data_IF_490964255082
#
_entry.id   IF_490964255082
#
_cell.length_a   1.000
_cell.length_b   1.000
_cell.length_c   1.000
_cell.angle_alpha   90.00
_cell.angle_beta   90.00
_cell.angle_gamma   90.00
#
_symmetry.space_group_name_H-M   'P 1'
#
loop_
_entity.id
_entity.type
_entity.pdbx_description
1 polymer ?
#
# COMPACT_ATOMS: atom_id res chain seq x y z
N UNK A 1 -11.39 18.81 -5.48
CA UNK A 1 -10.47 18.78 -4.13
C UNK A 1 -9.41 19.19 -3.87
N UNK A 2 -8.83 20.48 -3.54
CA UNK A 2 -7.68 20.32 -3.37
C UNK A 2 -6.97 19.99 -2.36
N UNK A 3 -5.30 19.03 -2.54
CA UNK A 3 -4.78 18.01 -2.35
C UNK A 3 -4.27 18.36 -0.90
N UNK A 4 -4.91 19.48 -0.22
CA UNK A 4 -4.68 20.00 0.77
C UNK A 4 -5.76 19.86 2.10
N UNK A 5 -6.58 19.57 1.46
CA UNK A 5 -8.04 19.31 2.22
C UNK A 5 -7.98 17.62 2.59
N UNK A 6 -7.40 16.82 1.92
CA UNK A 6 -7.13 15.39 1.88
C UNK A 6 -6.13 15.24 2.91
N UNK A 7 -4.97 15.93 3.12
CA UNK A 7 -3.61 16.25 3.98
C UNK A 7 -4.24 15.87 5.44
N UNK A 8 -5.28 17.08 5.69
CA UNK A 8 -4.97 17.87 6.92
C UNK A 8 -6.32 16.71 7.95
N UNK A 9 -7.57 16.13 6.72
CA UNK A 9 -8.21 15.15 7.05
C UNK A 9 -7.65 13.71 7.51
N UNK A 10 -6.76 13.35 6.36
CA UNK A 10 -5.69 12.14 6.80
C UNK A 10 -5.17 12.33 8.12
N UNK A 11 -4.27 13.38 8.55
CA UNK A 11 -3.44 13.94 9.83
C UNK A 11 -4.42 13.88 11.08
N UNK A 12 -6.18 14.21 11.04
CA UNK A 12 -7.03 14.06 12.18
C UNK A 12 -7.45 12.75 12.29
N UNK A 13 -7.59 11.46 11.10
CA UNK A 13 -7.98 10.00 11.16
C UNK A 13 -6.27 9.55 12.08
N UNK A 14 -5.45 10.10 11.28
CA UNK A 14 -3.86 9.57 11.60
C UNK A 14 -3.97 9.74 13.52
N UNK A 15 -4.43 11.00 13.85
CA UNK A 15 -4.12 10.78 15.57
C UNK A 15 -5.34 9.97 16.37
N UNK A 16 -6.20 9.29 15.65
CA UNK A 16 -7.38 8.52 16.30
C UNK A 16 -6.35 7.05 17.12
N UNK A 17 -7.10 5.76 17.67
CA UNK A 17 -6.78 4.83 17.63
C UNK A 17 -6.56 3.68 16.58
N UNK A 18 -7.84 4.19 16.20
CA UNK A 18 -8.55 3.35 15.16
C UNK A 18 -7.18 3.61 13.64
N UNK A 19 -7.00 4.59 13.79
CA UNK A 19 -6.38 5.13 12.40
C UNK A 19 -4.77 4.69 12.88
N UNK A 20 -4.03 5.13 14.53
CA UNK A 20 -2.68 4.31 14.56
C UNK A 20 -2.77 3.23 14.31
N UNK A 21 -3.64 2.19 14.64
CA UNK A 21 -3.65 0.48 14.03
C UNK A 21 -3.95 0.36 12.68
N UNK A 22 -4.67 1.14 12.28
CA UNK A 22 -4.54 0.63 10.64
C UNK A 22 -3.43 1.22 9.82
N UNK A 23 -2.87 2.42 10.29
CA UNK A 23 -1.66 3.01 9.50
C UNK A 23 0.03 1.69 9.97
N UNK A 24 0.03 1.12 11.06
CA UNK A 24 0.80 0.37 11.66
C UNK A 24 0.20 -1.01 11.06
N UNK A 25 -0.62 -1.38 10.16
CA UNK A 25 -1.09 -2.23 9.84
C UNK A 25 -1.04 -2.15 7.92
N UNK A 26 -0.93 -0.79 7.69
CA UNK A 26 -0.91 -0.73 6.18
C UNK A 26 0.51 -0.52 5.85
N UNK A 27 1.25 -0.15 6.58
CA UNK A 27 2.85 -0.12 6.60
C UNK A 27 3.43 -1.58 6.81
N UNK A 28 2.86 -2.05 7.14
CA UNK A 28 3.57 -3.54 7.40
C UNK A 28 3.05 -4.26 6.12
N UNK A 29 1.75 -3.78 5.35
CA UNK A 29 1.68 -4.55 3.95
C UNK A 29 2.55 -3.98 3.18
N UNK A 30 2.52 -2.43 3.02
CA UNK A 30 3.30 -1.87 2.25
C UNK A 30 4.69 -1.88 2.13
N UNK A 31 5.47 -2.17 3.40
CA UNK A 31 6.76 -3.17 3.62
C UNK A 31 7.21 -4.60 2.92
N UNK A 32 6.21 -5.21 3.29
CA UNK A 32 5.84 -6.78 2.58
C UNK A 32 5.77 -6.56 0.49
N UNK A 33 5.65 -5.34 0.43
CA UNK A 33 5.30 -5.35 -0.96
C UNK A 33 6.57 -5.01 -1.76
N UNK A 34 7.16 -3.67 -0.68
CA UNK A 34 8.52 -3.19 -1.30
C UNK A 34 9.97 -4.66 -1.39
N UNK A 35 9.53 -5.72 -0.09
CA UNK A 35 10.63 -6.65 -0.32
C UNK A 35 10.36 -7.21 -1.03
N UNK A 36 8.69 -7.73 -1.65
CA UNK A 36 8.16 -8.66 -2.76
C UNK A 36 9.26 -8.11 -3.97
N UNK A 37 9.28 -6.95 -4.33
CA UNK A 37 9.63 -6.17 -5.31
C UNK A 37 11.21 -6.03 -5.29
N UNK A 38 11.90 -5.79 -3.65
CA UNK A 38 13.61 -6.56 -3.90
C UNK A 38 13.96 -7.62 -4.15
N UNK A 39 13.23 -8.73 -3.82
CA UNK A 39 13.35 -10.23 -3.93
C UNK A 39 13.14 -10.17 -5.77
N UNK A 40 12.48 -9.92 -6.31
CA UNK A 40 11.83 -9.83 -7.79
C UNK A 40 13.69 -9.22 -8.51
N UNK A 41 13.91 -8.00 -8.12
CA UNK A 41 14.94 -7.68 -8.36
C UNK A 41 16.10 -8.57 -8.13
N UNK A 42 16.48 -9.18 -7.16
CA UNK A 42 17.38 -9.99 -6.74
C UNK A 42 17.54 -11.53 -7.35
N UNK A 43 15.76 -12.19 -7.68
CA UNK A 43 15.68 -13.28 -8.21
C UNK A 43 16.36 -13.12 -9.47
N UNK A 44 15.64 -12.13 -10.40
CA UNK A 44 16.11 -11.46 -11.60
C UNK A 44 17.46 -11.16 -12.35
N UNK A 45 18.35 -10.87 -11.38
CA UNK A 45 19.71 -10.94 -10.97
C UNK A 45 20.35 -12.12 -11.36
N UNK A 46 19.82 -13.59 -10.26
CA UNK A 46 20.19 -14.19 -10.22
C UNK A 46 19.96 -15.25 -11.80
N UNK A 47 18.84 -15.22 -12.20
CA UNK A 47 18.28 -15.42 -13.04
C UNK A 47 18.94 -15.40 -14.73
N UNK A 48 19.67 -13.96 -14.70
CA UNK A 48 20.38 -13.73 -15.85
C UNK A 48 21.90 -14.08 -15.39
N UNK A 49 22.33 -14.35 -14.20
CA UNK A 49 23.62 -14.93 -13.89
C UNK A 49 24.21 -16.50 -14.13
N UNK A 50 23.10 -16.81 -13.98
CA UNK A 50 22.65 -18.48 -14.05
C UNK A 50 22.21 -18.72 -15.29
N UNK A 51 21.98 -17.90 -16.42
CA UNK A 51 21.27 -17.98 -18.05
C UNK A 51 20.17 -19.28 -17.38
N UNK A 52 19.44 -19.12 -17.07
CA UNK A 52 18.25 -19.27 -16.66
C UNK A 52 16.63 -19.63 -17.70
N UNK A 53 16.14 -20.47 -17.68
CA UNK A 53 15.65 -20.99 -18.75
C UNK A 53 14.54 -19.53 -18.56
N UNK A 54 13.64 -19.18 -20.14
CA UNK A 54 12.41 -18.25 -20.26
C UNK A 54 11.62 -18.72 -19.00
N UNK A 55 10.96 -19.13 -18.97
CA UNK A 55 9.76 -19.39 -17.89
C UNK A 55 9.76 -19.18 -16.46
N UNK A 56 11.44 -19.18 -16.19
CA UNK A 56 11.82 -18.99 -14.57
C UNK A 56 11.63 -17.27 -14.51
N UNK A 57 11.52 -16.31 -15.55
CA UNK A 57 11.30 -15.14 -15.47
C UNK A 57 9.89 -14.67 -15.54
N UNK A 58 8.72 -15.46 -15.87
CA UNK A 58 7.87 -15.71 -15.18
C UNK A 58 7.65 -15.52 -14.06
N UNK A 59 7.91 -15.69 -12.71
CA UNK A 59 8.39 -15.70 -11.36
C UNK A 59 8.85 -14.75 -11.38
N UNK A 60 9.95 -14.03 -12.05
CA UNK A 60 10.54 -12.53 -11.36
C UNK A 60 8.54 -11.61 -11.72
N UNK A 61 8.16 -11.57 -12.83
CA UNK A 61 6.96 -10.74 -13.22
C UNK A 61 5.59 -10.94 -12.52
N UNK A 62 5.38 -12.33 -11.98
CA UNK A 62 4.67 -12.56 -10.83
C UNK A 62 5.00 -11.89 -9.41
N UNK A 63 6.15 -11.64 -8.85
CA UNK A 63 6.62 -10.95 -7.80
C UNK A 63 6.20 -9.44 -8.22
N UNK A 64 7.07 -9.09 -9.15
CA UNK A 64 6.81 -7.24 -9.32
C UNK A 64 4.95 -7.17 -9.28
N UNK A 65 4.49 -7.99 -9.99
CA UNK A 65 2.68 -7.60 -10.21
C UNK A 65 2.46 -7.79 -8.05
N UNK A 66 2.40 -8.96 -7.68
CA UNK A 66 2.31 -9.17 -6.46
C UNK A 66 3.04 -7.77 -5.71
N UNK A 67 3.95 -7.64 -5.59
CA UNK A 67 4.82 -6.53 -4.52
C UNK A 67 3.66 -4.88 -4.81
N UNK A 68 3.76 -4.35 -6.33
CA UNK A 68 2.68 -3.57 -6.47
C UNK A 68 1.42 -3.69 -6.17
N UNK A 69 1.18 -4.94 -6.41
CA UNK A 69 -0.53 -4.98 -5.97
C UNK A 69 -0.66 -4.54 -4.10
N UNK A 70 0.01 -5.43 -3.53
CA UNK A 70 0.06 -5.00 -1.73
C UNK A 70 0.62 -3.73 -1.59
N UNK A 71 1.26 -2.62 -2.53
CA UNK A 71 1.58 -1.50 -2.52
C UNK A 71 -0.08 -0.48 -2.83
N UNK A 72 -0.66 -1.11 -3.92
CA UNK A 72 -1.72 -0.32 -3.97
C UNK A 72 -2.79 -0.36 -3.52
N UNK A 73 -2.91 -1.24 -2.86
CA UNK A 73 -3.87 -1.96 -2.20
C UNK A 73 -3.95 -1.28 -0.53
N UNK A 74 -2.17 -0.89 -0.06
CA UNK A 74 -2.48 -0.77 0.94
C UNK A 74 -2.99 1.00 1.30
N UNK A 75 -2.32 1.64 -0.12
CA UNK A 75 -3.11 3.16 -0.39
C UNK A 75 -4.37 3.32 -0.53
N UNK A 76 -4.93 2.13 -0.86
CA UNK A 76 -6.31 2.11 -1.65
C UNK A 76 -7.23 1.45 -0.01
N UNK A 77 -6.79 1.11 0.80
CA UNK A 77 -7.60 0.78 1.93
C UNK A 77 -7.33 2.46 2.63
N UNK A 78 -6.18 2.83 3.18
CA UNK A 78 -5.92 4.23 3.79
C UNK A 78 -7.01 4.95 3.12
N UNK A 79 -7.07 5.18 1.82
CA UNK A 79 -7.70 6.43 1.28
C UNK A 79 -9.48 5.97 2.03
N UNK A 80 -10.22 4.81 1.47
CA UNK A 80 -11.60 4.62 1.95
C UNK A 80 -11.78 5.00 3.26
N UNK A 81 -10.68 4.15 4.21
CA UNK A 81 -10.86 4.74 5.56
C UNK A 81 -10.80 6.20 5.93
N UNK A 82 -9.92 7.42 5.51
CA UNK A 82 -10.15 8.40 5.77
C UNK A 82 -11.45 8.74 5.43
N UNK A 83 -11.69 8.46 4.28
CA UNK A 83 -12.91 9.50 3.59
C UNK A 83 -14.08 8.91 3.94
N UNK A 84 -14.10 7.27 4.80
CA UNK A 84 -15.41 6.88 5.67
C UNK A 84 -15.57 7.49 7.22
N UNK A 85 -14.11 7.97 7.70
CA UNK A 85 -14.23 8.99 8.85
C UNK A 85 -14.18 10.17 8.50
N UNK A 86 -14.37 10.79 7.47
CA UNK A 86 -15.14 12.33 6.85
C UNK A 86 -16.20 12.38 6.65
N UNK A 87 -17.21 11.19 6.06
CA UNK A 87 -18.09 10.98 5.65
C UNK A 87 -18.69 11.24 7.12
N UNK A 88 -18.64 10.37 8.07
CA UNK A 88 -19.23 10.07 9.43
C UNK A 88 -19.05 11.66 10.56
N UNK A 89 -18.26 12.40 10.54
CA UNK A 89 -17.58 13.27 11.03
C UNK A 89 -18.93 14.46 10.91
N UNK A 90 -19.04 14.50 9.56
CA UNK A 90 -19.77 15.19 8.57
C UNK A 90 -21.47 15.04 8.68
N UNK A 91 -21.73 14.10 9.26
CA UNK A 91 -22.55 13.19 9.58
C UNK A 91 -23.21 14.25 11.14
N UNK A 92 -22.52 13.57 11.98
CA UNK A 92 -22.53 14.31 13.23
C UNK A 92 -22.98 15.55 13.54
N UNK A 93 -21.82 16.42 13.27
CA UNK A 93 -21.93 17.82 12.70
C UNK A 93 -23.13 18.29 12.61
N UNK A 94 -24.05 17.81 11.72
CA UNK A 94 -25.40 18.38 10.95
C UNK A 94 -26.88 17.64 11.80
N UNK A 95 -26.34 16.67 13.10
CA UNK A 95 -27.64 16.68 13.99
C UNK A 95 -27.27 17.17 15.33
#
# INVERSE_FOLDING_TARGET
MKFKDLKEKSQAFDQTEAGKNLNKRLKRIFLNGCICVILSIVYLIWNIVSKAFWYEYLLVVALVVFGIVFIYKSYEIKFFEVNRYNYNNRKRSKK
#
